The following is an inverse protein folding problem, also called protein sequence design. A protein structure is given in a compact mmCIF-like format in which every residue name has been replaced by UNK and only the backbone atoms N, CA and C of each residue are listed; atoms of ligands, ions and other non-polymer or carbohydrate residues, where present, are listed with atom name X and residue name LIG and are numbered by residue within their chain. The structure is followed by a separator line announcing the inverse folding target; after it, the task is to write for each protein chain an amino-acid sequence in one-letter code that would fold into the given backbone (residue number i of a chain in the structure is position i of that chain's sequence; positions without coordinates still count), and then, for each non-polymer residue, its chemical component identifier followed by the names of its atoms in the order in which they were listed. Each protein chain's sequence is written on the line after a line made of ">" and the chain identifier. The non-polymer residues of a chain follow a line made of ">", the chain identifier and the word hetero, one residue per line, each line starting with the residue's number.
data_IF_554268254307
#
_entry.id   IF_554268254307
#
_cell.length_a   1.000
_cell.length_b   1.000
_cell.length_c   1.000
_cell.angle_alpha   90.00
_cell.angle_beta   90.00
_cell.angle_gamma   90.00
#
_symmetry.space_group_name_H-M   'P 1'
#
loop_
_entity.id
_entity.type
_entity.pdbx_description
1 polymer ?
#
# COMPACT_ATOMS: atom_id res chain seq x y z
N UNK A 1 8.45 -15.66 64.69
CA UNK A 1 7.03 -15.70 65.14
C UNK A 1 6.51 -14.43 65.60
N UNK A 2 5.48 -14.17 65.24
CA UNK A 2 4.84 -12.66 64.74
C UNK A 2 4.44 -11.91 66.38
N UNK A 3 4.43 -11.09 66.17
CA UNK A 3 3.13 -10.36 66.45
C UNK A 3 3.76 -8.63 66.12
N UNK A 4 2.79 -7.88 64.65
CA UNK A 4 2.44 -6.62 64.61
C UNK A 4 1.52 -6.18 65.40
N UNK A 5 2.04 -4.66 65.83
CA UNK A 5 0.85 -3.76 65.14
C UNK A 5 1.58 -1.79 65.37
N UNK A 6 1.06 -1.47 64.27
CA UNK A 6 1.41 0.28 63.77
C UNK A 6 0.29 1.10 64.72
N UNK A 7 1.52 1.95 65.47
CA UNK A 7 0.61 3.22 65.96
C UNK A 7 0.08 4.34 65.04
N UNK A 8 -1.13 5.09 65.64
CA UNK A 8 -1.76 6.13 65.01
C UNK A 8 -0.24 7.12 64.94
N UNK A 9 -0.91 8.38 64.24
CA UNK A 9 -0.77 9.87 64.42
C UNK A 9 0.93 10.38 64.09
N UNK A 10 0.93 11.22 62.91
CA UNK A 10 1.20 12.60 62.95
C UNK A 10 0.82 13.60 62.39
N UNK A 11 0.30 14.49 62.19
CA UNK A 11 -0.66 15.45 62.16
C UNK A 11 0.50 16.43 62.75
N UNK A 12 1.25 17.62 61.68
CA UNK A 12 1.75 18.38 61.40
C UNK A 12 2.75 19.26 60.87
N UNK A 13 2.06 19.98 59.49
CA UNK A 13 2.32 21.39 59.36
C UNK A 13 3.98 22.00 58.78
N UNK A 14 4.14 22.45 57.82
CA UNK A 14 4.41 23.54 57.18
C UNK A 14 4.31 23.66 55.80
N UNK A 15 3.89 24.56 55.24
CA UNK A 15 3.51 25.33 53.84
C UNK A 15 4.58 26.09 53.44
N UNK A 16 4.60 26.01 51.81
CA UNK A 16 5.62 27.33 51.08
C UNK A 16 6.03 26.63 49.83
N UNK A 17 5.92 26.56 48.89
CA UNK A 17 5.34 27.63 47.94
C UNK A 17 5.27 27.37 46.44
N UNK A 18 3.76 27.45 45.69
CA UNK A 18 4.42 27.16 44.06
C UNK A 18 2.87 28.66 43.46
N UNK A 19 3.51 29.68 43.32
CA UNK A 19 2.45 30.24 42.62
C UNK A 19 1.92 29.96 41.30
N UNK A 20 0.66 29.96 41.37
CA UNK A 20 -0.35 30.24 40.49
C UNK A 20 -1.23 31.37 39.90
N UNK A 21 -0.30 31.90 39.07
CA UNK A 21 -1.15 32.94 38.76
C UNK A 21 -2.44 32.49 37.49
N UNK A 22 -3.87 32.99 37.45
CA UNK A 22 -4.72 34.04 36.82
C UNK A 22 -5.55 32.19 36.22
N UNK A 23 -6.33 32.49 36.85
CA UNK A 23 -7.80 31.71 36.11
C UNK A 23 -9.01 32.97 36.02
N UNK A 24 -9.00 33.91 35.03
CA UNK A 24 -10.06 34.43 35.06
C UNK A 24 -10.09 33.98 33.66
N UNK A 25 -11.31 33.78 32.94
CA UNK A 25 -11.78 33.39 32.10
C UNK A 25 -12.54 34.55 30.89
N UNK A 26 -11.34 34.64 29.60
CA UNK A 26 -11.79 34.87 28.63
C UNK A 26 -12.46 33.71 27.65
N UNK A 27 -13.35 33.11 27.62
CA UNK A 27 -13.34 31.78 26.32
C UNK A 27 -13.58 33.20 25.12
N UNK A 28 -12.29 33.27 24.52
CA UNK A 28 -12.42 33.26 23.29
C UNK A 28 -12.07 32.03 22.01
N UNK A 29 -13.31 31.46 22.17
CA UNK A 29 -13.69 30.13 20.44
C UNK A 29 -12.80 30.95 19.82
N UNK A 30 -11.75 30.44 19.16
CA UNK A 30 -11.00 30.84 17.72
C UNK A 30 -11.26 29.28 17.80
N UNK A 31 -12.01 29.00 16.94
CA UNK A 31 -11.73 28.04 15.90
C UNK A 31 -10.80 28.02 15.05
N UNK A 32 -9.14 27.97 15.53
CA UNK A 32 -8.48 27.38 14.73
C UNK A 32 -8.93 26.26 13.82
N UNK A 33 -9.43 26.05 12.65
CA UNK A 33 -10.10 25.26 11.64
C UNK A 33 -8.20 25.03 11.50
N UNK A 34 -7.57 24.30 12.07
CA UNK A 34 -6.26 23.82 11.58
C UNK A 34 -6.86 22.28 11.06
N UNK A 35 -6.59 22.81 9.40
CA UNK A 35 -7.28 22.44 8.03
C UNK A 35 -6.10 21.15 8.35
N UNK A 36 -6.70 20.20 8.52
CA UNK A 36 -6.01 18.65 8.64
C UNK A 36 -4.84 18.77 7.14
N UNK A 37 -3.53 18.33 7.34
CA UNK A 37 -2.79 18.74 6.29
C UNK A 37 -2.92 18.03 5.50
N UNK A 38 -3.42 17.16 5.39
CA UNK A 38 -3.97 15.87 4.06
C UNK A 38 -5.64 16.67 2.92
N UNK A 39 -5.93 17.60 3.46
CA UNK A 39 -6.74 17.70 2.53
C UNK A 39 -6.24 18.78 1.32
N UNK A 40 -4.66 18.74 2.02
CA UNK A 40 -3.90 19.55 0.37
C UNK A 40 -3.15 18.20 -0.46
N UNK A 41 -3.47 16.82 0.18
CA UNK A 41 -2.89 15.80 -0.89
C UNK A 41 -3.78 15.16 -2.15
N UNK A 42 -5.12 15.62 -2.19
CA UNK A 42 -5.81 15.30 -2.93
C UNK A 42 -5.84 15.75 -4.36
N UNK A 43 -4.80 16.74 -4.87
CA UNK A 43 -4.28 17.11 -5.92
C UNK A 43 -2.90 17.26 -6.08
N UNK A 44 -2.26 16.36 -5.30
CA UNK A 44 -0.63 16.90 -6.01
C UNK A 44 -0.42 15.81 -7.41
N UNK A 45 -0.79 16.35 -8.53
CA UNK A 45 -0.24 16.21 -9.72
C UNK A 45 0.87 15.94 -10.47
N UNK A 46 1.79 16.06 -9.16
CA UNK A 46 3.37 15.86 -9.41
C UNK A 46 3.98 15.63 -8.67
N UNK A 47 4.94 14.97 -8.14
CA UNK A 47 6.07 14.48 -7.01
C UNK A 47 7.33 14.41 -7.32
N UNK A 48 7.94 15.92 -7.00
CA UNK A 48 9.69 15.24 -7.51
C UNK A 48 10.42 14.44 -6.12
N UNK A 49 10.75 13.56 -6.52
CA UNK A 49 11.75 12.67 -5.33
C UNK A 49 12.82 12.33 -5.48
N UNK A 50 13.81 12.35 -4.50
CA UNK A 50 15.41 13.03 -4.60
C UNK A 50 16.02 11.49 -3.55
N UNK A 51 17.25 11.66 -3.69
CA UNK A 51 18.30 10.64 -2.36
C UNK A 51 17.85 11.23 -1.04
N UNK A 52 17.42 12.37 -1.33
CA UNK A 52 17.30 13.46 0.49
C UNK A 52 15.76 13.14 0.96
N UNK A 53 15.30 12.48 0.09
CA UNK A 53 13.55 12.28 0.61
C UNK A 53 13.71 10.88 1.41
N UNK A 54 13.15 10.56 2.77
CA UNK A 54 13.00 9.54 2.97
C UNK A 54 11.76 8.45 2.10
N UNK A 55 12.18 7.52 1.81
CA UNK A 55 11.62 6.51 0.57
C UNK A 55 10.14 6.02 1.46
N UNK A 56 10.07 5.63 3.04
CA UNK A 56 8.92 4.94 3.35
C UNK A 56 7.80 6.48 3.46
N UNK A 57 8.63 7.74 3.64
CA UNK A 57 7.64 8.58 3.78
C UNK A 57 7.11 8.98 2.14
N UNK A 58 7.73 8.84 1.10
CA UNK A 58 7.48 8.94 -0.18
C UNK A 58 6.35 7.86 -0.79
N UNK A 59 6.70 6.74 -0.27
CA UNK A 59 5.94 5.73 -0.64
C UNK A 59 4.60 5.62 -0.29
N UNK A 60 4.44 6.65 1.35
CA UNK A 60 2.90 6.82 1.88
C UNK A 60 2.37 7.83 1.30
N UNK A 61 3.15 8.58 1.25
CA UNK A 61 2.09 9.76 0.61
C UNK A 61 1.99 9.87 -1.24
N UNK A 62 2.60 8.54 -1.90
CA UNK A 62 1.61 8.63 -3.43
C UNK A 62 0.13 8.45 -3.76
N UNK A 63 -0.24 9.53 -4.15
CA UNK A 63 -1.55 9.20 -4.46
C UNK A 63 -2.28 8.16 -4.26
N UNK A 64 -3.06 7.56 -3.39
CA UNK A 64 -3.31 6.08 -3.63
C UNK A 64 -4.09 5.51 -5.15
N UNK A 65 -4.69 6.60 -5.84
CA UNK A 65 -5.23 6.33 -7.38
C UNK A 65 -4.38 6.05 -8.31
N UNK A 66 -3.02 6.06 -7.89
CA UNK A 66 -1.90 6.27 -8.72
C UNK A 66 -1.01 5.14 -8.29
N UNK A 67 -1.18 4.20 -7.36
CA UNK A 67 -0.66 3.27 -6.70
C UNK A 67 -1.02 1.97 -7.19
N UNK A 68 -0.23 1.04 -8.26
CA UNK A 68 -0.66 -0.43 -8.47
C UNK A 68 -0.38 -1.35 -6.86
N UNK A 69 0.80 -1.20 -6.46
CA UNK A 69 1.38 -1.42 -5.58
C UNK A 69 1.99 -1.24 -4.52
N UNK A 70 2.72 -1.61 -3.33
CA UNK A 70 4.00 -1.69 -3.03
C UNK A 70 4.33 -2.07 -1.91
N UNK A 71 5.33 -2.51 -1.34
CA UNK A 71 6.17 -3.60 -0.16
C UNK A 71 7.19 -2.67 0.67
N UNK A 72 7.09 -3.03 1.69
CA UNK A 72 8.65 -2.70 2.41
C UNK A 72 8.74 -4.29 3.47
N UNK A 73 10.47 -4.67 2.65
CA UNK A 73 10.83 -5.50 3.59
C UNK A 73 12.39 -5.10 3.77
N UNK A 74 12.99 -6.46 4.98
CA UNK A 74 13.93 -6.14 5.15
C UNK A 74 14.52 -7.52 4.28
N UNK A 75 15.79 -7.30 3.69
CA UNK A 75 16.29 -8.52 2.40
C UNK A 75 17.16 -9.26 3.06
N UNK A 76 17.73 -10.17 2.38
CA UNK A 76 18.85 -11.27 3.28
C UNK A 76 20.05 -10.98 3.67
N UNK A 77 20.14 -9.09 3.15
CA UNK A 77 21.36 -8.53 3.96
C UNK A 77 20.93 -7.67 4.95
N UNK A 78 19.67 -7.89 5.92
CA UNK A 78 19.19 -6.65 6.21
C UNK A 78 19.12 -6.01 6.44
N UNK A 79 18.78 -5.60 4.74
CA UNK A 79 18.85 -4.00 4.86
C UNK A 79 17.46 -3.54 4.16
N UNK A 80 16.79 -2.34 4.78
CA UNK A 80 15.42 -2.07 4.21
C UNK A 80 15.32 -1.61 2.74
N UNK A 81 13.92 -2.39 2.50
CA UNK A 81 13.70 -2.41 1.04
C UNK A 81 12.56 -1.68 0.63
N UNK A 82 12.19 -0.76 0.32
CA UNK A 82 10.80 0.17 -0.09
C UNK A 82 10.71 -0.24 -1.65
N UNK A 83 9.51 -0.07 -2.18
CA UNK A 83 9.20 -0.13 -3.27
C UNK A 83 7.42 0.50 -3.47
N UNK A 84 7.78 1.12 -4.41
CA UNK A 84 6.20 1.56 -5.10
C UNK A 84 6.42 1.56 -6.65
N UNK A 85 4.96 0.84 -7.12
CA UNK A 85 4.75 0.58 -8.39
C UNK A 85 3.66 1.57 -8.62
N UNK A 86 3.63 2.27 -10.02
CA UNK A 86 2.40 3.08 -10.54
C UNK A 86 1.38 2.06 -11.41
N UNK A 87 0.31 3.02 -11.76
CA UNK A 87 -0.56 2.87 -12.95
C UNK A 87 -0.45 3.35 -13.80
N UNK A 88 0.28 4.73 -13.41
CA UNK A 88 -0.36 5.94 -15.14
C UNK A 88 0.50 6.71 -14.98
N UNK A 89 2.15 6.47 -14.29
CA UNK A 89 3.34 7.31 -14.49
C UNK A 89 3.87 6.77 -15.82
N UNK A 90 4.88 7.83 -16.60
CA UNK A 90 5.67 7.28 -17.29
C UNK A 90 6.80 6.20 -17.00
N UNK A 91 7.19 6.49 -15.22
CA UNK A 91 7.87 5.24 -14.54
C UNK A 91 7.22 4.06 -14.26
N UNK A 92 7.79 3.40 -14.18
CA UNK A 92 6.70 1.84 -13.44
C UNK A 92 6.92 1.97 -12.08
N UNK A 93 8.10 2.12 -11.51
CA UNK A 93 8.36 2.29 -10.13
C UNK A 93 9.23 2.47 -9.44
N UNK A 94 9.16 3.08 -8.06
CA UNK A 94 9.97 3.61 -7.57
C UNK A 94 10.79 2.64 -6.21
N UNK A 95 12.59 2.31 -6.64
CA UNK A 95 12.81 1.23 -5.60
C UNK A 95 13.72 2.65 -4.54
N UNK A 96 13.79 2.35 -3.30
CA UNK A 96 14.49 2.63 -1.44
C UNK A 96 15.10 1.52 -1.54
N UNK A 97 16.25 2.26 -1.43
CA UNK A 97 17.30 1.28 -0.40
C UNK A 97 17.82 1.97 1.06
N UNK A 98 17.73 1.23 2.38
CA UNK A 98 17.70 2.24 3.47
C UNK A 98 17.54 3.60 3.34
N UNK A 99 16.08 3.28 2.94
CA UNK A 99 15.07 4.91 2.74
C UNK A 99 16.22 5.81 2.26
N UNK A 100 16.76 5.37 0.97
CA UNK A 100 17.50 6.38 0.00
C UNK A 100 17.07 5.72 -1.22
N UNK A 101 16.15 6.82 -2.40
CA UNK A 101 16.34 6.77 -3.57
C UNK A 101 17.18 5.47 -4.10
N UNK A 102 17.09 4.27 -4.88
CA UNK A 102 17.84 4.06 -5.35
C UNK A 102 17.81 4.09 -6.94
N UNK A 103 16.75 4.02 -7.26
CA UNK A 103 16.24 4.54 -8.63
C UNK A 103 15.02 3.85 -9.03
N UNK A 104 14.49 3.57 -10.64
CA UNK A 104 13.29 3.45 -10.49
C UNK A 104 13.54 2.44 -11.77
N UNK A 105 12.22 1.71 -11.78
CA UNK A 105 11.92 0.68 -12.77
C UNK A 105 10.97 0.87 -13.99
N UNK A 106 11.07 0.09 -15.12
CA UNK A 106 10.08 0.83 -16.71
C UNK A 106 8.87 -0.02 -16.42
N UNK A 107 7.89 0.50 -16.52
CA UNK A 107 6.16 -0.33 -16.55
C UNK A 107 6.25 -1.32 -16.67
N UNK A 108 6.92 -2.14 -17.93
CA UNK A 108 7.01 -3.47 -18.45
C UNK A 108 7.38 -4.15 -17.60
N UNK A 109 8.61 -3.66 -16.87
CA UNK A 109 9.13 -4.61 -15.91
C UNK A 109 8.21 -4.44 -14.36
N UNK A 110 7.32 -3.08 -13.78
CA UNK A 110 6.35 -3.21 -13.43
C UNK A 110 5.03 -4.07 -13.20
N UNK A 111 4.72 -3.78 -14.32
CA UNK A 111 3.79 -4.60 -14.53
C UNK A 111 3.97 -5.77 -14.75
N UNK A 112 5.00 -6.71 -15.53
CA UNK A 112 5.84 -8.44 -15.03
C UNK A 112 5.78 -8.77 -13.56
N UNK A 113 6.42 -7.65 -12.50
CA UNK A 113 6.74 -8.34 -11.76
C UNK A 113 5.25 -8.10 -10.55
N UNK A 114 4.93 -7.52 -10.93
CA UNK A 114 2.98 -7.48 -10.04
C UNK A 114 2.37 -8.56 -10.72
N UNK A 115 2.51 -9.02 -11.98
CA UNK A 115 1.55 -10.11 -12.84
C UNK A 115 2.26 -11.27 -11.90
N UNK A 116 3.87 -11.54 -11.98
CA UNK A 116 4.24 -12.78 -11.28
C UNK A 116 4.06 -12.77 -10.42
N UNK A 117 4.05 -12.14 -9.71
CA UNK A 117 4.11 -12.10 -7.62
C UNK A 117 2.67 -12.55 -7.60
N UNK A 118 1.88 -11.76 -8.15
CA UNK A 118 0.21 -12.59 -7.74
C UNK A 118 -0.04 -13.95 -8.76
N UNK A 119 0.45 -13.79 -9.55
CA UNK A 119 0.31 -15.35 -10.75
C UNK A 119 1.28 -16.87 -9.30
N UNK A 120 2.32 -16.46 -8.93
CA UNK A 120 2.63 -17.24 -7.89
C UNK A 120 2.17 -17.72 -6.52
N UNK A 121 1.45 -16.38 -5.85
CA UNK A 121 1.00 -16.82 -5.11
C UNK A 121 -0.57 -17.20 -5.53
N UNK A 122 -1.25 -17.10 -6.66
CA UNK A 122 -2.34 -17.69 -6.68
C UNK A 122 -2.25 -19.28 -7.19
N UNK A 123 -1.03 -19.35 -7.65
CA UNK A 123 -0.67 -21.05 -7.42
C UNK A 123 0.07 -22.15 -5.97
N UNK A 124 -0.35 -21.22 -5.24
CA UNK A 124 -0.13 -21.53 -3.86
C UNK A 124 0.85 -21.94 -3.56
N UNK A 125 2.22 -20.58 -4.08
CA UNK A 125 3.55 -20.11 -3.27
C UNK A 125 3.52 -18.75 -2.95
N UNK A 126 3.02 -18.40 -1.93
CA UNK A 126 2.72 -16.89 -1.66
C UNK A 126 4.35 -16.29 -1.63
N UNK A 127 4.56 -15.07 -2.83
CA UNK A 127 5.60 -14.57 -2.73
C UNK A 127 6.60 -14.12 -1.81
N UNK A 128 5.66 -13.65 -0.44
CA UNK A 128 6.44 -13.27 0.66
C UNK A 128 7.42 -14.42 0.98
N UNK A 129 7.08 -15.87 1.11
CA UNK A 129 8.15 -16.85 1.17
C UNK A 129 9.45 -16.51 0.61
N UNK A 130 9.86 -16.53 -0.60
CA UNK A 130 10.97 -16.20 -1.43
C UNK A 130 10.90 -14.51 -1.87
N UNK A 131 10.34 -13.80 -0.36
CA UNK A 131 10.92 -12.26 -0.60
C UNK A 131 12.48 -11.69 -0.87
N UNK A 132 13.35 -12.36 -0.50
CA UNK A 132 14.35 -12.12 -0.74
C UNK A 132 15.08 -12.35 -1.84
N UNK A 133 14.35 -13.60 -2.79
CA UNK A 133 14.85 -14.01 -4.24
C UNK A 133 14.10 -12.87 -4.71
N UNK A 134 12.71 -12.35 -4.45
CA UNK A 134 12.26 -12.01 -5.60
C UNK A 134 12.78 -10.05 -5.74
N UNK A 135 13.12 -9.41 -4.23
CA UNK A 135 13.87 -8.58 -4.20
C UNK A 135 14.95 -8.47 -4.78
N UNK A 136 15.82 -9.57 -4.88
CA UNK A 136 16.93 -9.43 -5.65
C UNK A 136 16.81 -8.85 -6.77
N UNK A 137 16.36 -10.09 -8.06
CA UNK A 137 15.70 -9.44 -9.34
C UNK A 137 15.22 -8.60 -9.34
N UNK A 138 14.36 -7.79 -8.42
CA UNK A 138 13.96 -6.50 -8.72
C UNK A 138 15.12 -5.61 -8.57
N UNK A 139 16.37 -5.60 -7.65
CA UNK A 139 17.16 -4.97 -7.66
C UNK A 139 17.69 -4.59 -8.81
N UNK A 140 18.19 -5.77 -9.38
CA UNK A 140 19.14 -5.78 -10.77
C UNK A 140 18.30 -4.87 -11.91
N UNK A 141 17.17 -4.63 -11.80
CA UNK A 141 16.49 -4.37 -12.56
C UNK A 141 16.16 -3.03 -12.86
N UNK A 142 16.30 -2.23 -11.33
CA UNK A 142 16.11 -0.74 -10.77
C UNK A 142 17.31 -0.16 -11.85
N UNK A 143 16.94 0.72 -12.71
CA UNK A 143 17.75 1.90 -13.49
C UNK A 143 18.28 3.01 -12.23
N UNK A 144 19.57 3.25 -12.28
CA UNK A 144 19.88 3.73 -10.86
C UNK A 144 19.70 5.75 -11.17
N UNK A 145 19.15 6.35 -10.47
CA UNK A 145 18.82 8.14 -10.51
C UNK A 145 19.10 8.38 -9.03
N UNK A 146 19.23 9.88 -9.33
CA UNK A 146 19.31 10.35 -8.36
C UNK A 146 17.56 11.44 -7.86
N UNK A 147 17.33 12.07 -9.01
CA UNK A 147 15.79 12.41 -8.92
C UNK A 147 14.96 11.87 -10.23
N UNK A 148 13.59 11.97 -10.17
CA UNK A 148 12.58 11.47 -10.51
C UNK A 148 11.46 12.53 -10.21
N UNK A 149 10.83 13.11 -11.41
CA UNK A 149 9.83 13.80 -11.45
C UNK A 149 8.48 12.87 -11.89
N UNK A 150 7.68 12.83 -10.99
CA UNK A 150 6.60 11.91 -11.02
C UNK A 150 5.46 12.42 -12.29
N UNK A 151 4.60 12.54 -12.63
CA UNK A 151 3.26 13.29 -12.69
C UNK A 151 2.29 12.50 -13.20
N UNK A 152 1.53 12.20 -12.03
CA UNK A 152 0.09 11.66 -11.99
C UNK A 152 -0.69 11.52 -13.01
N UNK A 153 -1.63 11.15 -13.65
CA UNK A 153 -2.59 11.43 -14.51
C UNK A 153 -4.02 12.35 -14.34
N UNK A 154 -4.03 12.06 -13.06
CA UNK A 154 -5.48 12.44 -12.17
C UNK A 154 -6.53 11.55 -12.35
N UNK A 155 -6.58 10.50 -13.27
CA UNK A 155 -7.30 9.43 -13.42
C UNK A 155 -7.66 8.55 -12.31
N UNK A 156 -9.28 8.23 -12.25
CA UNK A 156 -9.81 7.36 -11.25
C UNK A 156 -9.14 6.01 -11.13
N UNK A 157 -9.24 5.65 -10.30
CA UNK A 157 -8.59 4.31 -9.83
C UNK A 157 -8.98 3.17 -10.60
N UNK A 158 -10.21 3.50 -11.20
CA UNK A 158 -11.02 2.66 -12.14
C UNK A 158 -10.62 2.17 -13.44
N UNK A 159 -10.29 3.77 -13.42
CA UNK A 159 -9.65 3.71 -15.11
C UNK A 159 -8.15 3.68 -15.71
N UNK A 160 -7.49 3.59 -14.18
CA UNK A 160 -5.98 3.39 -14.22
C UNK A 160 -5.88 1.82 -14.07
N UNK A 161 -6.71 0.87 -13.88
CA UNK A 161 -6.68 -0.22 -13.60
C UNK A 161 -7.38 -1.28 -15.12
N UNK A 162 -8.16 -0.41 -15.65
CA UNK A 162 -8.46 -0.54 -16.83
C UNK A 162 -7.62 -0.50 -17.55
N UNK A 163 -6.78 0.82 -17.76
CA UNK A 163 -5.56 0.83 -19.01
C UNK A 163 -4.37 -0.21 -18.47
N UNK A 164 -4.18 -0.27 -16.80
CA UNK A 164 -3.31 -0.98 -16.59
C UNK A 164 -3.55 -2.75 -16.82
N UNK A 165 -4.71 -3.12 -16.78
CA UNK A 165 -5.07 -4.85 -17.16
C UNK A 165 -5.16 -4.96 -18.56
N UNK A 166 -5.63 -3.81 -18.99
CA UNK A 166 -6.20 -4.40 -20.59
C UNK A 166 -7.55 -4.71 -20.83
N UNK A 167 -8.54 -5.34 -19.85
CA UNK A 167 -9.17 -6.60 -19.09
C UNK A 167 -10.77 -5.73 -18.85
N UNK A 168 -11.85 -5.96 -19.68
CA UNK A 168 -12.70 -5.29 -19.39
C UNK A 168 -13.57 -5.86 -18.04
N UNK A 169 -13.33 -6.63 -17.35
CA UNK A 169 -13.55 -7.79 -16.56
C UNK A 169 -13.30 -6.65 -14.97
N UNK A 170 -12.59 -5.55 -15.17
CA UNK A 170 -12.41 -5.00 -14.45
C UNK A 170 -13.86 -4.04 -13.82
N UNK A 171 -14.63 -4.03 -14.31
CA UNK A 171 -15.97 -3.48 -13.71
C UNK A 171 -16.30 -3.99 -12.84
N UNK A 172 -15.87 -4.99 -12.30
CA UNK A 172 -16.19 -5.96 -11.36
C UNK A 172 -15.71 -5.71 -9.69
N UNK A 173 -14.78 -5.17 -9.81
CA UNK A 173 -13.69 -4.73 -9.06
C UNK A 173 -13.99 -3.65 -8.54
N UNK A 174 -14.70 -2.56 -9.16
CA UNK A 174 -15.12 -1.33 -7.94
C UNK A 174 -15.29 -1.79 -6.65
N UNK A 175 -16.30 -2.38 -5.82
CA UNK A 175 -16.65 -2.65 -4.96
C UNK A 175 -15.30 -2.76 -3.18
N UNK A 176 -14.22 -3.23 -3.85
CA UNK A 176 -13.17 -3.47 -3.02
C UNK A 176 -11.99 -2.29 -2.79
N UNK A 177 -11.46 -1.80 -4.00
CA UNK A 177 -10.99 -0.69 -4.50
C UNK A 177 -11.34 0.71 -3.83
N UNK A 178 -12.58 1.36 -3.84
CA UNK A 178 -13.63 2.11 -3.16
C UNK A 178 -13.15 1.71 -1.68
N UNK A 179 -12.91 0.35 -1.21
CA UNK A 179 -12.57 0.13 0.58
C UNK A 179 -10.89 0.40 0.71
N UNK A 180 -10.39 0.42 0.01
CA UNK A 180 -8.74 0.52 0.27
C UNK A 180 -8.08 1.25 -0.07
N UNK A 181 -8.36 2.66 -1.40
CA UNK A 181 -7.76 3.12 -1.58
C UNK A 181 -7.86 4.60 -2.14
N UNK A 182 -9.52 4.53 -1.78
CA UNK A 182 -10.37 6.40 -1.63
C UNK A 182 -11.56 5.74 -0.66
N UNK A 183 -11.11 6.29 0.29
CA UNK A 183 -11.97 6.13 1.19
C UNK A 183 -13.45 7.52 1.17
N UNK A 184 -13.99 8.25 -0.34
CA UNK A 184 -14.44 8.67 -0.97
C UNK A 184 -15.67 8.14 -1.50
N UNK A 185 -15.22 6.63 -1.59
CA UNK A 185 -16.36 5.89 -2.08
C UNK A 185 -16.74 5.06 -1.41
N UNK A 186 -16.65 4.76 0.10
CA UNK A 186 -17.74 4.03 0.65
C UNK A 186 -18.64 5.10 1.25
N UNK A 187 -18.30 6.50 1.04
CA UNK A 187 -19.38 7.07 1.20
C UNK A 187 -20.64 7.16 0.67
N UNK A 188 -20.74 6.69 -0.40
CA UNK A 188 -21.75 6.77 -1.79
C UNK A 188 -22.78 5.60 -1.32
N UNK A 189 -22.46 4.33 -0.52
CA UNK A 189 -23.11 3.44 -0.08
C UNK A 189 -23.38 3.23 1.47
N UNK A 190 -23.10 4.10 1.95
CA UNK A 190 -23.35 4.20 3.75
C UNK A 190 -24.21 5.28 4.24
N UNK A 191 -25.63 5.78 3.71
CA UNK A 191 -26.39 7.04 3.74
C UNK A 191 -26.76 6.80 5.21
N UNK A 192 -26.01 6.80 6.57
CA UNK A 192 -26.96 7.24 7.97
C UNK A 192 -26.03 7.48 8.69
N UNK A 193 -26.00 8.75 9.39
CA UNK A 193 -26.08 9.28 10.43
C UNK A 193 -24.93 9.11 11.62
N UNK A 194 -24.00 10.01 12.11
CA UNK A 194 -23.40 9.75 12.94
C UNK A 194 -22.38 8.77 13.33
N UNK A 195 -23.00 7.78 13.36
CA UNK A 195 -21.87 6.42 13.18
C UNK A 195 -20.89 6.32 12.69
N UNK A 196 -20.85 7.02 11.28
CA UNK A 196 -19.65 7.44 10.20
C UNK A 196 -18.50 7.84 10.39
N UNK A 197 -18.94 8.85 11.26
CA UNK A 197 -17.82 9.90 11.99
C UNK A 197 -16.99 8.69 12.82
N UNK A 198 -17.31 7.94 14.19
CA UNK A 198 -16.43 6.85 15.04
C UNK A 198 -15.90 6.14 14.01
N UNK A 199 -16.46 5.32 12.99
CA UNK A 199 -16.11 4.26 12.13
C UNK A 199 -15.07 4.75 11.38
N UNK A 200 -15.32 5.96 10.76
CA UNK A 200 -14.10 6.73 9.89
C UNK A 200 -12.92 6.67 11.02
N UNK A 201 -13.23 7.48 12.03
CA UNK A 201 -12.04 7.63 12.69
C UNK A 201 -11.58 6.26 13.34
N UNK A 202 -12.53 5.40 14.06
CA UNK A 202 -12.01 3.80 13.98
C UNK A 202 -10.88 3.27 13.08
N UNK A 203 -11.45 3.47 11.40
CA UNK A 203 -10.72 2.35 10.25
C UNK A 203 -9.57 3.30 10.61
N UNK A 204 -9.64 4.68 10.22
CA UNK A 204 -8.17 5.82 10.00
C UNK A 204 -7.30 5.31 11.06
N UNK A 205 -7.57 5.48 12.41
CA UNK A 205 -6.70 5.09 13.32
C UNK A 205 -6.10 3.29 13.44
N UNK A 206 -7.10 2.60 12.32
CA UNK A 206 -6.33 1.34 12.38
C UNK A 206 -5.47 1.19 11.25
N UNK A 207 -5.72 1.72 10.10
CA UNK A 207 -5.29 2.02 8.77
C UNK A 207 -3.74 2.91 9.29
N UNK A 208 -3.96 3.66 9.91
CA UNK A 208 -2.75 4.37 10.71
C UNK A 208 -1.87 3.38 11.56
N UNK A 209 -2.56 2.59 12.49
CA UNK A 209 -1.30 1.86 13.05
C UNK A 209 -0.32 0.85 12.37
N UNK A 210 -1.84 0.55 11.76
CA UNK A 210 -0.97 -0.83 10.71
C UNK A 210 0.18 -0.31 9.64
N UNK A 211 -0.08 0.67 9.34
CA UNK A 211 1.00 1.48 8.58
C UNK A 211 2.36 1.75 9.21
N UNK A 212 2.14 2.08 10.66
CA UNK A 212 3.17 2.48 11.55
C UNK A 212 4.06 1.00 11.62
N UNK A 213 3.55 0.21 11.75
CA UNK A 213 4.50 -1.11 11.87
C UNK A 213 5.37 -1.38 10.76
N UNK A 214 6.88 -1.82 10.65
CA UNK A 214 7.79 -1.51 9.99
C UNK A 214 8.41 -3.63 10.34
N UNK A 215 8.71 -3.68 9.02
CA UNK A 215 9.75 -5.00 8.66
C UNK A 215 10.70 -4.94 10.13
N UNK A 216 11.25 -6.04 10.34
CA UNK A 216 11.87 -6.37 11.45
C UNK A 216 10.63 -6.04 13.21
N UNK A 217 9.88 -5.86 13.12
CA UNK A 217 8.96 -5.60 14.60
C UNK A 217 8.36 -7.25 14.52
N UNK A 218 7.83 -7.81 16.00
CA UNK A 218 7.22 -8.76 16.20
C UNK A 218 5.83 -8.74 16.10
N UNK A 219 5.59 -9.74 16.00
CA UNK A 219 3.58 -10.28 15.52
C UNK A 219 2.69 -9.24 16.57
N UNK A 220 3.50 -9.57 17.68
CA UNK A 220 2.84 -8.46 18.35
C UNK A 220 2.35 -7.31 18.55
N UNK A 221 3.19 -6.66 17.71
CA UNK A 221 3.41 -4.85 17.46
C UNK A 221 1.88 -5.49 16.24
N UNK A 222 1.82 -6.31 15.23
CA UNK A 222 0.78 -5.71 14.29
C UNK A 222 -0.34 -6.04 14.99
N UNK A 223 -0.47 -7.53 15.84
CA UNK A 223 -1.79 -7.75 16.74
C UNK A 223 -2.20 -6.52 18.15
N UNK A 224 -1.33 -5.90 18.00
CA UNK A 224 -1.66 -4.87 19.06
C UNK A 224 -2.48 -3.88 18.55
N UNK A 225 -2.37 -3.51 17.27
CA UNK A 225 -3.15 -2.80 15.88
C UNK A 225 -4.52 -3.38 16.36
N UNK A 226 -4.54 -4.22 15.40
CA UNK A 226 -6.05 -4.64 15.17
C UNK A 226 -5.46 -6.38 15.22
N UNK A 227 -6.77 -7.25 15.32
CA UNK A 227 -6.49 -8.77 14.98
C UNK A 227 -6.38 -9.21 13.24
N UNK A 228 -5.88 -10.24 12.84
CA UNK A 228 -5.90 -10.09 11.29
C UNK A 228 -7.52 -11.01 11.45
N UNK A 229 -7.81 -10.28 10.17
CA UNK A 229 -9.07 -10.92 9.78
C UNK A 229 -9.15 -12.11 8.63
N UNK A 230 -8.16 -12.70 8.27
CA UNK A 230 -7.44 -13.92 7.38
C UNK A 230 -6.47 -14.02 7.53
N UNK A 231 -5.60 -15.28 8.59
CA UNK A 231 -4.51 -15.74 8.77
C UNK A 231 -4.11 -17.31 7.71
N UNK A 232 -3.07 -17.55 7.00
CA UNK A 232 -2.72 -18.17 6.47
C UNK A 232 -1.15 -19.01 6.94
N UNK A 233 -1.47 -20.18 7.12
CA UNK A 233 0.33 -21.08 7.61
C UNK A 233 0.73 -21.28 6.79
N UNK A 234 1.49 -20.70 5.99
CA UNK A 234 2.96 -20.84 4.43
C UNK A 234 4.21 -21.79 4.74
N UNK A 235 4.45 -22.32 3.74
CA UNK A 235 5.89 -22.91 4.21
C UNK A 235 6.72 -21.40 4.34
N UNK A 236 7.41 -21.84 5.72
CA UNK A 236 8.67 -20.91 6.19
C UNK A 236 8.12 -20.02 6.91
N UNK A 237 6.48 -19.45 7.00
CA UNK A 237 5.89 -18.25 7.74
C UNK A 237 4.47 -18.44 8.10
N UNK A 238 4.15 -17.45 8.42
CA UNK A 238 2.96 -16.85 8.61
C UNK A 238 2.38 -15.85 7.70
N UNK A 239 1.33 -15.51 6.97
CA UNK A 239 0.83 -14.44 6.51
C UNK A 239 -0.67 -13.88 7.33
N UNK A 240 -0.73 -12.83 7.65
CA UNK A 240 -1.74 -12.34 7.74
C UNK A 240 -2.10 -10.87 7.61
N UNK A 241 -3.42 -11.22 6.77
CA UNK A 241 -4.14 -10.39 5.93
C UNK A 241 -4.89 -9.60 6.92
N UNK A 242 -5.27 -8.23 6.43
CA UNK A 242 -6.27 -7.56 7.03
C UNK A 242 -7.21 -6.64 5.72
N UNK A 243 -7.96 -7.29 5.75
CA UNK A 243 -8.72 -7.84 3.61
C UNK A 243 -9.78 -5.72 4.35
N UNK A 244 -9.91 -5.45 4.78
CA UNK A 244 -10.90 -4.37 5.28
C UNK A 244 -9.39 -3.27 5.10
N UNK A 245 -8.19 -3.51 4.57
CA UNK A 245 -7.64 -2.29 4.67
C UNK A 245 -6.52 -3.01 3.34
N UNK A 246 -6.62 -3.50 2.56
CA UNK A 246 -5.82 -4.24 1.76
C UNK A 246 -4.15 -4.72 2.42
N UNK A 247 -4.21 -4.85 3.53
CA UNK A 247 -2.91 -4.91 4.28
C UNK A 247 -2.60 -6.54 4.18
N UNK A 248 -0.93 -7.13 3.65
CA UNK A 248 -0.68 -8.13 4.18
C UNK A 248 0.31 -7.79 4.90
N UNK A 249 0.85 -8.62 6.20
CA UNK A 249 2.26 -8.95 6.54
C UNK A 249 2.46 -10.53 6.61
N UNK A 250 3.60 -10.37 5.74
CA UNK A 250 4.75 -12.27 6.13
C UNK A 250 5.46 -11.89 7.23
N UNK A 251 5.34 -13.04 7.55
CA UNK A 251 5.98 -12.95 9.49
C UNK A 251 6.70 -14.61 9.34
N UNK A 252 8.14 -14.43 9.64
CA UNK A 252 9.04 -15.52 9.71
C UNK A 252 9.58 -15.76 11.49
N UNK A 253 9.78 -16.81 12.09
CA UNK A 253 9.68 -17.17 13.20
C UNK A 253 9.34 -15.67 14.56
N UNK A 254 7.91 -15.23 14.27
CA UNK A 254 7.56 -14.34 14.63
C UNK A 254 7.49 -12.98 14.57
N UNK A 255 8.44 -12.61 13.55
CA UNK A 255 9.37 -11.50 12.68
C UNK A 255 8.37 -10.84 11.64
N UNK A 256 7.87 -9.76 11.55
CA UNK A 256 7.11 -8.86 10.31
C UNK A 256 8.86 -8.91 9.28
N UNK A 257 8.57 -9.65 8.07
CA UNK A 257 9.62 -9.76 7.48
C UNK A 257 9.04 -8.70 6.11
N UNK A 258 7.74 -8.90 6.11
CA UNK A 258 7.16 -8.13 4.49
C UNK A 258 5.79 -7.54 4.61
N UNK A 259 5.35 -6.47 4.20
CA UNK A 259 4.61 -5.66 4.42
C UNK A 259 4.13 -5.37 3.04
N UNK A 260 3.04 -5.77 2.70
CA UNK A 260 2.65 -5.55 1.20
C UNK A 260 0.62 -4.92 1.01
N UNK A 261 1.22 -3.96 0.16
CA UNK A 261 -0.48 -3.06 -0.11
C UNK A 261 -0.31 -3.29 -2.01
N UNK A 262 -1.19 -3.46 -2.35
CA UNK A 262 -2.70 -4.27 -1.83
C UNK A 262 -2.21 -5.93 -1.26
N UNK A 263 -3.12 -6.16 -0.50
CA UNK A 263 -2.71 -7.77 -0.44
C UNK A 263 -3.11 -8.64 -1.14
N UNK A 264 -1.83 -9.60 -1.99
CA UNK A 264 -1.43 -10.27 -2.83
C UNK A 264 -2.14 -11.25 -2.28
N UNK A 265 -2.14 -11.95 -1.52
CA UNK A 265 -2.82 -13.12 -0.75
C UNK A 265 -4.67 -13.09 -0.80
N UNK A 266 -5.41 -11.64 -0.19
CA UNK A 266 -6.51 -11.52 -0.13
C UNK A 266 -6.71 -11.39 -2.14
N UNK A 267 -5.86 -10.31 -3.08
CA UNK A 267 -6.37 -10.53 -4.54
C UNK A 267 -6.40 -11.82 -5.40
N UNK A 268 -5.19 -12.24 -4.96
CA UNK A 268 -4.69 -13.88 -5.12
C UNK A 268 -6.27 -15.13 -5.52
N UNK A 269 -7.00 -14.93 -4.42
CA UNK A 269 -7.93 -15.85 -4.21
C UNK A 269 -9.02 -15.56 -4.28
N UNK A 270 -9.61 -14.13 -4.65
CA UNK A 270 -11.07 -13.46 -4.83
C UNK A 270 -10.72 -12.79 -6.21
N UNK A 271 -10.03 -12.18 -6.76
CA UNK A 271 -9.39 -11.38 -8.17
C UNK A 271 -8.44 -11.79 -8.92
N UNK A 272 -7.73 -13.06 -9.26
CA UNK A 272 -6.59 -13.46 -9.78
C UNK A 272 -6.34 -12.85 -11.09
N UNK A 273 -7.61 -12.90 -12.10
CA UNK A 273 -7.73 -12.12 -12.99
C UNK A 273 -6.69 -11.17 -13.38
N UNK A 274 -6.60 -10.14 -12.03
CA UNK A 274 -5.65 -8.47 -11.80
C UNK A 274 -4.93 -9.06 -12.33
N UNK A 275 -4.15 -9.91 -11.99
CA UNK A 275 -2.67 -10.75 -12.29
C UNK A 275 -2.63 -10.78 -13.95
N UNK A 276 -3.53 -10.86 -14.64
CA UNK A 276 -3.56 -11.63 -15.75
C UNK A 276 -3.16 -10.21 -16.66
N UNK A 277 -1.99 -10.76 -17.35
CA UNK A 277 -1.15 -10.00 -18.48
C UNK A 277 -1.37 -10.92 -19.68
N UNK A 278 -1.42 -10.49 -20.87
CA UNK A 278 -1.78 -10.99 -22.42
C UNK A 278 -0.26 -10.87 -22.38
N UNK A 279 -0.23 -12.73 -23.30
CA UNK A 279 1.16 -13.06 -23.76
C UNK A 279 2.33 -13.56 -22.91
N UNK A 280 1.88 -13.50 -21.74
CA UNK A 280 3.01 -13.97 -20.17
C UNK A 280 3.27 -15.26 -20.49
N UNK A 281 4.38 -15.92 -20.75
CA UNK A 281 4.77 -17.20 -20.20
C UNK A 281 4.44 -17.33 -18.66
N UNK A 282 3.50 -17.69 -18.20
CA UNK A 282 3.81 -18.13 -16.59
C UNK A 282 4.60 -18.79 -16.19
N UNK A 283 4.88 -20.28 -16.91
CA UNK A 283 6.16 -20.73 -15.88
C UNK A 283 7.11 -20.15 -16.34
N UNK A 284 7.68 -19.09 -17.05
CA UNK A 284 8.97 -18.22 -16.13
C UNK A 284 8.49 -16.87 -15.24
N UNK A 285 7.01 -17.06 -14.45
CA UNK A 285 6.66 -16.00 -13.15
C UNK A 285 7.84 -17.00 -11.88
N UNK A 286 8.75 -16.48 -12.05
CA UNK A 286 9.74 -17.13 -10.94
C UNK A 286 10.30 -15.91 -10.27
N UNK A 287 10.89 -15.69 -9.51
CA UNK A 287 11.79 -14.60 -8.78
C UNK A 287 13.05 -14.56 -10.41
N UNK A 288 13.54 -15.29 -10.13
CA UNK A 288 14.74 -15.37 -11.57
C UNK A 288 14.50 -14.77 -12.65
N UNK A 289 13.30 -15.33 -13.73
CA UNK A 289 12.81 -15.44 -15.31
C UNK A 289 11.70 -14.23 -14.82
N UNK A 290 11.28 -13.61 -13.83
CA UNK A 290 10.22 -12.66 -14.35
C UNK A 290 10.41 -11.52 -15.47
N UNK A 291 10.96 -11.07 -15.51
CA UNK A 291 11.57 -9.95 -16.45
C UNK A 291 11.38 -10.52 -17.68
N UNK A 292 11.79 -11.77 -17.97
CA UNK A 292 11.49 -12.14 -19.55
C UNK A 292 9.87 -13.00 -19.69
N UNK A 293 9.51 -13.33 -18.56
CA UNK A 293 8.13 -13.50 -18.67
C UNK A 293 6.76 -12.82 -19.41
N UNK A 294 7.26 -11.60 -19.63
CA UNK A 294 5.99 -10.77 -20.32
C UNK A 294 6.67 -10.59 -21.77
N UNK A 295 6.82 -11.61 -22.68
CA UNK A 295 7.08 -10.75 -24.20
C UNK A 295 6.28 -9.23 -24.59
N UNK A 296 7.13 -8.59 -25.30
CA UNK A 296 6.36 -7.32 -25.29
C UNK A 296 5.62 -7.48 -26.40
N UNK A 297 4.55 -6.71 -26.47
CA UNK A 297 3.80 -7.01 -27.29
C UNK A 297 4.37 -6.34 -28.25
N UNK A 298 4.88 -6.60 -29.69
CA UNK A 298 4.84 -5.89 -30.85
C UNK A 298 3.34 -5.52 -30.96
N UNK A 299 3.67 -4.15 -31.39
CA UNK A 299 2.57 -3.84 -31.13
C UNK A 299 1.88 -3.96 -32.66
N UNK A 300 1.11 -5.18 -32.62
CA UNK A 300 -0.21 -5.19 -34.29
C UNK A 300 -0.99 -3.80 -33.63
N UNK A 301 -0.39 -3.18 -34.86
CA UNK A 301 -1.30 -2.14 -35.25
C UNK A 301 -2.44 -2.75 -35.95
N UNK A 302 -3.36 -3.11 -35.12
CA UNK A 302 -4.57 -3.43 -35.48
C UNK A 302 -4.83 -2.79 -37.12
N UNK A 303 -4.77 -3.21 -38.16
CA UNK A 303 -5.09 -2.52 -39.31
C UNK A 303 -7.04 -1.92 -39.13
N UNK A 304 -6.65 -0.93 -39.63
CA UNK A 304 -7.78 0.12 -39.40
C UNK A 304 -8.26 -0.50 -39.98
N UNK A 305 -9.72 -1.41 -39.48
CA UNK A 305 -10.67 -1.85 -40.18
C UNK A 305 -11.62 -0.73 -40.85
N UNK A 306 -11.29 -0.11 -42.08
CA UNK A 306 -12.01 0.39 -42.92
C UNK A 306 -13.20 0.30 -43.05
N UNK A 307 -14.29 1.09 -42.53
CA UNK A 307 -15.76 0.72 -43.01
C UNK A 307 -16.02 0.77 -44.50
N UNK A 308 -16.17 -0.37 -45.33
CA UNK A 308 -16.88 -0.62 -46.54
C UNK A 308 -18.39 -0.27 -46.80
N UNK A 309 -18.36 1.36 -46.68
CA UNK A 309 -19.17 1.78 -47.21
C UNK A 309 -19.99 1.63 -48.25
N UNK A 310 -20.70 0.12 -48.64
CA UNK A 310 -21.18 0.34 -50.17
C UNK A 310 -22.35 1.26 -50.25
N UNK A 311 -22.43 1.96 -51.37
CA UNK A 311 -23.57 2.79 -51.97
C UNK A 311 -24.36 1.98 -52.41
N UNK A 312 -25.78 1.38 -51.46
CA UNK A 312 -26.53 0.76 -51.73
C UNK A 312 -27.42 1.78 -53.14
N UNK A 313 -26.96 1.29 -54.45
CA UNK A 313 -27.98 1.67 -56.11
C UNK A 313 -29.30 2.20 -55.09
N UNK A 314 -30.23 3.06 -55.60
CA UNK A 314 -31.29 3.32 -56.21
C UNK A 314 -31.71 3.09 -57.21
N UNK A 315 -32.63 1.88 -57.78
CA UNK A 315 -33.80 1.57 -58.90
C UNK A 315 -35.27 1.55 -57.80
#
# INVERSE_FOLDING_TARGET
>A
MSATTLVSDLVGRIACVAVALGLSACATLTDDDEADPRERSVLATELLVTRQDNGREVVENVPPESVMERFDMVNADGRRIAYVAFTDTETGGLVFLDNTLLGSISREDAQAFFSCRGYATANGRPWGADASQWSRSLLERVQPTMSIHLQFSGKSVVQSLKDLTGNAMVGQLRSLMDMGTNPLNVLKTASRLRSDYKERKRYETVLRGLRSVTPGQGEGAVAAVARPEDVAFVPGGLVMSYQRFLIEFYLVDGIVQVIQQPSLHQLSRTYGGLFYLANTNWQACTPEHWPSAVTALEHQRVPAYAPSFSPSGKR
#
